data_IF_168462036454
#
_entry.id   IF_168462036454
#
_cell.length_a   1.000
_cell.length_b   1.000
_cell.length_c   1.000
_cell.angle_alpha   90.00
_cell.angle_beta   90.00
_cell.angle_gamma   90.00
#
_symmetry.space_group_name_H-M   'P 1'
#
loop_
_entity.id
_entity.type
_entity.pdbx_description
1 polymer ?
#
# COMPACT_ATOMS: atom_id res chain seq x y z
N UNK A 1 -32.49 -70.35 -34.78
CA UNK A 1 -31.16 -70.40 -34.22
C UNK A 1 -30.22 -69.28 -34.78
N UNK A 2 -30.89 -69.12 -36.22
CA UNK A 2 -30.07 -68.31 -37.17
C UNK A 2 -30.16 -66.96 -36.95
N UNK A 3 -31.26 -66.15 -36.71
CA UNK A 3 -31.62 -65.14 -35.96
C UNK A 3 -31.29 -64.30 -34.73
N UNK A 4 -30.49 -65.22 -33.79
CA UNK A 4 -29.90 -64.97 -32.67
C UNK A 4 -28.59 -64.78 -33.24
N UNK A 5 -28.14 -65.75 -34.09
CA UNK A 5 -26.75 -65.46 -34.26
C UNK A 5 -26.29 -64.39 -34.89
N UNK A 6 -27.51 -63.78 -36.28
CA UNK A 6 -27.62 -62.59 -37.11
C UNK A 6 -27.42 -61.05 -35.80
N UNK A 7 -28.65 -61.42 -35.19
CA UNK A 7 -28.60 -60.31 -33.70
C UNK A 7 -27.12 -60.31 -33.23
N UNK A 8 -26.76 -61.05 -32.38
CA UNK A 8 -25.55 -60.80 -31.69
C UNK A 8 -23.99 -60.09 -32.95
N UNK A 9 -23.85 -60.65 -33.93
CA UNK A 9 -23.41 -60.47 -34.94
C UNK A 9 -23.22 -58.80 -34.93
N UNK A 10 -24.77 -58.61 -34.86
CA UNK A 10 -24.90 -56.99 -35.20
C UNK A 10 -24.93 -56.15 -34.00
N UNK A 11 -24.82 -56.65 -32.70
CA UNK A 11 -24.31 -55.53 -31.48
C UNK A 11 -23.60 -56.17 -31.22
N UNK A 12 -22.74 -56.36 -31.71
CA UNK A 12 -20.80 -56.74 -32.10
C UNK A 12 -20.13 -55.39 -32.32
N UNK A 13 -20.60 -55.53 -33.87
CA UNK A 13 -20.27 -54.63 -35.08
C UNK A 13 -20.27 -53.26 -34.50
N UNK A 14 -21.75 -52.90 -33.35
CA UNK A 14 -22.39 -51.83 -33.29
C UNK A 14 -21.00 -51.29 -31.87
N UNK A 15 -20.79 -51.87 -31.17
CA UNK A 15 -19.97 -52.26 -29.62
C UNK A 15 -18.41 -51.52 -30.65
N UNK A 16 -18.21 -52.33 -31.53
CA UNK A 16 -16.84 -52.25 -31.93
C UNK A 16 -16.80 -50.62 -32.92
N UNK A 17 -17.54 -50.24 -33.54
CA UNK A 17 -18.38 -48.95 -34.10
C UNK A 17 -17.79 -47.56 -32.74
N UNK A 18 -18.49 -48.03 -31.92
CA UNK A 18 -18.75 -47.14 -30.83
C UNK A 18 -16.91 -47.03 -30.05
N UNK A 19 -16.39 -48.35 -30.19
CA UNK A 19 -15.30 -48.67 -29.57
C UNK A 19 -14.38 -47.42 -30.04
N UNK A 20 -14.15 -47.69 -31.58
CA UNK A 20 -13.55 -46.84 -32.47
C UNK A 20 -13.65 -45.53 -32.20
N UNK A 21 -14.87 -45.20 -32.16
CA UNK A 21 -15.45 -43.55 -31.98
C UNK A 21 -14.98 -42.91 -31.33
N UNK A 22 -14.79 -43.70 -29.81
CA UNK A 22 -14.63 -43.35 -28.54
C UNK A 22 -12.77 -43.37 -28.57
N UNK A 23 -12.06 -43.92 -29.60
CA UNK A 23 -10.66 -43.99 -29.73
C UNK A 23 -10.19 -42.68 -30.15
N UNK A 24 -10.55 -42.21 -31.55
CA UNK A 24 -10.51 -41.54 -32.19
C UNK A 24 -11.27 -40.17 -31.41
N UNK A 25 -12.13 -40.30 -30.86
CA UNK A 25 -12.47 -38.46 -29.97
C UNK A 25 -11.12 -38.84 -28.65
N UNK A 26 -10.51 -39.85 -28.19
CA UNK A 26 -9.60 -39.62 -26.87
C UNK A 26 -8.15 -39.35 -27.95
N UNK A 27 -7.61 -39.46 -29.18
CA UNK A 27 -6.54 -39.02 -29.65
C UNK A 27 -6.27 -37.40 -30.18
N UNK A 28 -7.69 -37.16 -30.22
CA UNK A 28 -8.34 -35.74 -30.31
C UNK A 28 -7.97 -35.13 -29.36
N UNK A 29 -8.08 -35.57 -28.36
CA UNK A 29 -8.25 -34.29 -27.13
C UNK A 29 -7.23 -34.67 -26.34
N UNK A 30 -6.59 -35.94 -26.22
CA UNK A 30 -4.87 -35.99 -25.94
C UNK A 30 -3.81 -34.97 -27.02
N UNK A 31 -4.65 -34.85 -28.20
CA UNK A 31 -3.65 -34.07 -29.22
C UNK A 31 -4.23 -32.83 -28.63
N UNK A 32 -4.99 -32.09 -28.37
CA UNK A 32 -5.72 -30.33 -27.55
C UNK A 32 -5.07 -30.48 -26.43
N UNK A 33 -5.16 -31.44 -25.52
CA UNK A 33 -4.26 -31.56 -24.07
C UNK A 33 -2.51 -31.07 -24.10
N UNK A 34 -1.97 -31.97 -24.89
CA UNK A 34 -0.59 -31.56 -25.69
C UNK A 34 -0.36 -30.28 -25.88
N UNK A 35 -1.18 -29.78 -26.89
CA UNK A 35 -0.79 -28.63 -27.74
C UNK A 35 -1.21 -27.70 -26.62
N UNK A 36 -2.51 -27.57 -25.82
CA UNK A 36 -2.39 -26.89 -24.69
C UNK A 36 -1.15 -26.47 -23.89
N UNK A 37 -1.06 -27.63 -23.09
CA UNK A 37 0.31 -27.86 -22.25
C UNK A 37 1.61 -27.06 -22.93
N UNK A 38 2.05 -27.63 -24.25
CA UNK A 38 3.32 -26.93 -24.81
C UNK A 38 2.48 -25.17 -24.99
N UNK A 39 1.87 -24.65 -25.31
CA UNK A 39 1.62 -23.59 -25.24
C UNK A 39 1.74 -22.79 -23.86
N UNK A 40 1.29 -23.19 -22.59
CA UNK A 40 1.62 -23.11 -21.47
C UNK A 40 2.79 -23.27 -20.91
N UNK A 41 3.03 -24.08 -21.42
CA UNK A 41 4.87 -24.17 -20.73
C UNK A 41 6.00 -22.73 -21.62
N UNK A 42 5.17 -22.72 -22.98
CA UNK A 42 6.19 -21.57 -23.97
C UNK A 42 5.68 -20.34 -23.24
N UNK A 43 4.77 -19.97 -22.81
CA UNK A 43 3.96 -18.85 -22.58
C UNK A 43 5.06 -18.49 -20.62
N UNK A 44 5.36 -19.50 -20.00
CA UNK A 44 5.94 -19.96 -18.50
C UNK A 44 7.37 -19.35 -19.11
N UNK A 45 7.94 -20.04 -19.99
CA UNK A 45 9.29 -19.93 -20.85
C UNK A 45 9.51 -18.36 -20.99
N UNK A 46 8.89 -17.68 -21.58
CA UNK A 46 8.76 -16.34 -21.91
C UNK A 46 8.35 -15.08 -20.92
N UNK A 47 7.56 -15.52 -19.86
CA UNK A 47 7.35 -15.09 -18.17
C UNK A 47 8.42 -15.34 -17.44
N UNK A 48 9.20 -16.27 -17.58
CA UNK A 48 10.66 -16.21 -17.07
C UNK A 48 12.01 -15.30 -17.52
N UNK A 49 11.87 -15.55 -18.84
CA UNK A 49 12.54 -14.76 -19.50
C UNK A 49 12.57 -12.97 -19.08
N UNK A 50 11.34 -12.92 -18.74
CA UNK A 50 10.74 -11.52 -18.90
C UNK A 50 11.09 -10.81 -17.33
N UNK A 51 10.97 -11.99 -16.38
CA UNK A 51 11.49 -11.54 -14.82
C UNK A 51 12.55 -11.58 -14.52
N UNK A 52 13.91 -12.29 -15.21
CA UNK A 52 15.11 -12.33 -15.23
C UNK A 52 15.68 -10.96 -15.70
N UNK A 53 15.13 -10.85 -16.87
CA UNK A 53 15.27 -8.95 -17.02
C UNK A 53 15.23 -7.71 -15.88
N UNK A 54 13.75 -8.00 -15.79
CA UNK A 54 13.53 -7.35 -14.64
C UNK A 54 14.54 -7.04 -13.63
N UNK A 55 14.91 -8.60 -13.25
CA UNK A 55 15.31 -8.80 -11.94
C UNK A 55 17.14 -8.12 -12.01
N UNK A 56 18.02 -8.40 -13.50
CA UNK A 56 18.50 -7.62 -13.78
C UNK A 56 18.68 -5.82 -13.95
N UNK A 57 17.39 -5.31 -14.63
CA UNK A 57 17.62 -3.85 -14.73
C UNK A 57 17.47 -3.33 -13.15
N UNK A 58 17.13 -3.81 -12.37
CA UNK A 58 16.58 -3.57 -10.91
C UNK A 58 17.75 -3.74 -9.96
N UNK A 59 18.82 -4.66 -10.34
CA UNK A 59 20.13 -4.51 -9.84
C UNK A 59 20.81 -3.65 -10.51
N UNK A 60 20.91 -2.93 -11.75
CA UNK A 60 21.48 -2.43 -12.40
C UNK A 60 20.99 -0.55 -11.87
N UNK A 61 19.84 -0.45 -11.50
CA UNK A 61 19.29 0.74 -11.03
C UNK A 61 19.89 0.89 -9.83
N UNK A 62 19.90 -0.26 -9.08
CA UNK A 62 20.54 -0.47 -7.73
C UNK A 62 22.41 0.22 -7.80
N UNK A 63 22.84 -0.08 -8.45
CA UNK A 63 24.03 0.33 -8.68
C UNK A 63 24.40 1.52 -9.30
N UNK A 64 23.72 2.04 -9.98
CA UNK A 64 23.78 3.43 -10.46
C UNK A 64 23.53 4.61 -9.49
N UNK A 65 23.33 4.18 -8.08
CA UNK A 65 23.23 5.33 -7.17
C UNK A 65 21.89 5.91 -7.18
N UNK A 66 21.14 5.56 -7.63
CA UNK A 66 19.65 5.75 -7.73
C UNK A 66 18.47 5.53 -6.75
N UNK A 67 19.35 4.52 -6.18
CA UNK A 67 19.00 4.03 -4.55
C UNK A 67 20.27 4.47 -3.37
N UNK A 68 19.81 5.56 -3.08
CA UNK A 68 20.45 5.85 -1.39
C UNK A 68 19.58 6.55 -0.85
N UNK A 69 19.11 5.32 0.27
CA UNK A 69 18.05 5.77 1.56
C UNK A 69 17.55 4.43 1.50
N UNK A 70 17.77 3.80 2.84
CA UNK A 70 17.34 2.70 3.00
C UNK A 70 15.85 2.90 3.84
N UNK A 71 15.61 1.31 4.17
CA UNK A 71 13.75 0.44 4.44
C UNK A 71 12.82 0.80 3.67
N UNK A 72 12.24 -0.10 2.81
CA UNK A 72 11.16 -0.08 2.34
C UNK A 72 10.34 0.36 1.64
N UNK A 73 10.72 0.28 -0.18
CA UNK A 73 9.57 1.09 -0.80
C UNK A 73 9.85 2.09 -1.47
N UNK A 74 11.30 2.59 -2.30
CA UNK A 74 11.14 4.00 -3.03
C UNK A 74 10.22 3.37 -3.97
N UNK A 75 9.19 4.40 -4.57
CA UNK A 75 8.88 3.56 -5.96
C UNK A 75 9.49 4.18 -7.08
N UNK A 76 9.39 3.24 -7.98
CA UNK A 76 10.18 4.03 -9.69
C UNK A 76 9.10 4.71 -9.98
N UNK A 77 9.47 5.76 -10.04
CA UNK A 77 8.69 6.96 -10.64
C UNK A 77 8.29 7.86 -9.84
N UNK A 78 8.89 8.63 -8.89
CA UNK A 78 8.47 9.79 -7.48
C UNK A 78 7.97 10.98 -8.86
N UNK A 79 6.84 11.26 -8.57
CA UNK A 79 6.24 12.68 -9.37
C UNK A 79 6.99 13.52 -9.02
N UNK A 80 7.30 14.77 -10.01
CA UNK A 80 7.64 15.97 -9.47
C UNK A 80 7.45 16.55 -8.22
N UNK A 81 6.00 16.52 -8.19
CA UNK A 81 4.68 16.69 -7.17
C UNK A 81 5.39 15.67 -5.69
N UNK A 82 5.40 14.70 -5.54
CA UNK A 82 5.61 14.49 -4.68
C UNK A 82 7.54 14.42 -4.14
N UNK A 83 7.98 14.69 -4.79
CA UNK A 83 9.57 15.04 -4.55
C UNK A 83 9.77 16.79 -4.00
N UNK A 84 8.91 17.26 -4.26
CA UNK A 84 8.82 18.75 -4.07
C UNK A 84 8.19 18.56 -2.57
N UNK A 85 7.26 17.95 -2.58
CA UNK A 85 6.18 17.77 -1.39
C UNK A 85 7.51 17.11 -0.39
N UNK A 86 7.95 15.78 -0.35
CA UNK A 86 9.28 15.53 0.57
C UNK A 86 10.01 16.37 0.95
N UNK A 87 10.70 17.46 0.49
CA UNK A 87 11.61 18.38 0.68
C UNK A 87 10.61 18.98 1.23
N UNK A 88 9.93 20.10 1.18
CA UNK A 88 9.01 20.75 1.69
C UNK A 88 8.61 20.14 3.58
N UNK A 89 8.26 19.12 3.18
CA UNK A 89 7.84 18.35 4.45
C UNK A 89 8.97 18.32 5.77
N UNK A 90 10.22 17.97 4.73
CA UNK A 90 11.44 17.69 6.02
C UNK A 90 11.55 19.09 6.68
N UNK A 91 11.41 20.17 5.61
CA UNK A 91 11.91 21.47 6.22
C UNK A 91 10.34 21.93 7.28
N UNK A 92 9.63 21.57 7.15
CA UNK A 92 8.65 21.47 8.01
C UNK A 92 8.47 20.89 9.27
N UNK A 93 9.13 19.75 9.07
CA UNK A 93 9.49 18.94 10.33
C UNK A 93 10.04 19.94 11.23
N UNK A 94 11.65 20.12 10.91
CA UNK A 94 12.55 21.17 10.99
C UNK A 94 12.40 21.80 12.30
N UNK A 95 11.15 22.86 11.39
CA UNK A 95 10.54 23.70 12.34
C UNK A 95 9.96 23.37 13.17
N UNK A 96 8.73 22.68 13.33
CA UNK A 96 7.75 21.82 13.84
C UNK A 96 8.82 21.50 15.25
N UNK A 97 9.66 20.88 15.54
CA UNK A 97 10.70 20.77 16.46
C UNK A 97 11.88 21.62 16.84
N UNK A 98 11.74 22.53 16.10
CA UNK A 98 12.10 24.39 16.73
C UNK A 98 10.97 24.95 17.37
N UNK A 99 10.04 24.81 16.91
CA UNK A 99 8.68 25.59 17.67
C UNK A 99 8.25 24.70 18.45
N UNK A 100 8.44 23.61 18.50
CA UNK A 100 8.06 22.27 20.01
C UNK A 100 8.98 22.90 21.23
N UNK A 101 9.97 23.22 20.55
CA UNK A 101 11.46 23.79 21.71
C UNK A 101 10.83 25.16 21.95
N UNK A 102 10.42 25.87 21.51
CA UNK A 102 10.46 27.22 21.75
C UNK A 102 8.92 26.95 23.19
N UNK A 103 7.67 26.40 22.50
CA UNK A 103 6.64 26.06 23.55
C UNK A 103 6.94 25.40 24.75
N UNK A 104 7.67 24.47 24.71
CA UNK A 104 8.33 23.79 26.24
C UNK A 104 8.94 25.65 26.99
N UNK A 105 10.01 25.52 26.25
CA UNK A 105 10.83 26.77 26.91
C UNK A 105 9.98 27.39 27.50
N UNK A 106 8.69 28.68 26.75
CA UNK A 106 8.15 29.51 27.27
C UNK A 106 7.02 29.08 28.18
N UNK A 107 6.79 27.35 28.62
CA UNK A 107 5.87 26.31 29.28
C UNK A 107 6.42 26.70 30.64
N UNK A 108 8.20 26.52 30.63
CA UNK A 108 8.80 26.32 31.77
C UNK A 108 9.63 27.78 32.53
N UNK A 109 9.79 28.59 31.31
CA UNK A 109 10.03 30.11 31.75
C UNK A 109 8.76 31.25 32.56
N UNK A 110 7.30 30.59 32.30
CA UNK A 110 6.64 31.49 33.06
C UNK A 110 6.33 32.44 32.31
N UNK A 111 6.30 32.39 30.62
CA UNK A 111 6.03 34.09 30.09
C UNK A 111 4.77 34.52 30.56
N UNK A 112 4.62 35.67 30.35
CA UNK A 112 3.20 36.37 30.08
C UNK A 112 2.32 35.71 29.11
N UNK A 113 1.22 35.73 29.24
CA UNK A 113 0.04 35.51 28.73
C UNK A 113 0.31 35.96 27.31
N UNK A 114 0.22 36.75 26.79
CA UNK A 114 0.70 37.93 25.69
C UNK A 114 1.38 37.41 25.22
N UNK A 115 2.55 36.98 25.45
CA UNK A 115 3.60 36.46 25.01
C UNK A 115 3.77 35.09 25.12
N UNK A 116 3.07 34.01 25.69
CA UNK A 116 2.39 32.71 25.29
C UNK A 116 1.57 32.85 24.16
N UNK A 117 1.13 33.96 24.32
CA UNK A 117 0.00 34.08 22.69
C UNK A 117 0.42 33.76 21.86
N UNK A 118 1.20 34.49 21.41
CA UNK A 118 2.53 34.81 20.20
C UNK A 118 2.97 33.56 19.60
N UNK A 119 3.61 32.86 20.62
CA UNK A 119 4.35 31.49 20.53
C UNK A 119 3.11 30.84 19.89
N UNK A 120 1.76 30.72 20.78
CA UNK A 120 1.00 29.31 20.25
C UNK A 120 0.25 30.21 19.09
N UNK A 121 0.23 30.72 18.60
CA UNK A 121 -0.63 31.68 17.35
C UNK A 121 0.52 31.19 16.45
N UNK A 122 1.94 31.89 16.42
CA UNK A 122 3.00 31.18 15.17
C UNK A 122 2.95 29.48 15.35
N UNK A 123 2.86 28.62 16.72
CA UNK A 123 2.62 27.14 16.18
C UNK A 123 1.37 27.00 15.72
N UNK A 124 0.12 27.21 16.01
CA UNK A 124 -1.24 27.29 15.27
C UNK A 124 -0.63 27.72 13.62
N UNK A 125 -0.04 28.76 13.50
CA UNK A 125 -0.32 29.07 11.67
C UNK A 125 1.11 27.91 10.84
N UNK A 126 1.98 27.53 11.90
CA UNK A 126 2.68 26.28 11.33
C UNK A 126 2.17 25.54 11.14
N UNK A 127 0.69 24.94 11.52
CA UNK A 127 0.13 23.72 11.58
C UNK A 127 -0.65 23.88 10.38
N UNK A 128 -1.19 25.09 10.26
CA UNK A 128 -2.12 25.39 8.73
C UNK A 128 -1.10 25.29 7.93
N UNK A 129 -0.05 25.36 7.69
CA UNK A 129 1.23 25.29 6.79
C UNK A 129 1.47 23.88 6.01
N UNK A 130 1.17 22.67 7.20
CA UNK A 130 1.28 21.32 6.55
C UNK A 130 -0.15 20.79 6.09
N UNK A 131 -0.77 21.54 6.31
CA UNK A 131 -2.37 20.99 5.49
C UNK A 131 -2.45 21.99 4.20
N UNK A 132 -1.71 23.04 3.80
CA UNK A 132 -1.79 24.03 2.85
C UNK A 132 -0.19 22.69 2.17
N UNK A 133 0.60 22.73 2.10
CA UNK A 133 1.50 21.78 1.98
C UNK A 133 1.10 20.27 1.12
N UNK A 134 0.06 19.71 2.27
CA UNK A 134 -0.79 18.60 1.74
C UNK A 134 -1.69 18.91 0.50
N UNK A 135 -2.53 20.05 0.93
CA UNK A 135 -3.26 20.25 0.08
C UNK A 135 -2.70 20.88 -1.55
N UNK A 136 -1.66 21.04 -1.80
CA UNK A 136 -0.72 21.20 -2.94
C UNK A 136 -0.50 19.77 -3.76
N UNK A 137 0.19 18.79 -2.78
CA UNK A 137 0.31 17.91 -2.96
C UNK A 137 -0.65 17.26 -3.63
N UNK A 138 -1.92 16.85 -3.07
CA UNK A 138 -3.18 16.19 -3.44
C UNK A 138 -3.55 16.44 -5.11
N UNK A 139 -3.10 17.84 -5.01
CA UNK A 139 -3.66 18.45 -6.58
C UNK A 139 -2.65 17.88 -7.35
N UNK A 140 -1.57 17.28 -7.09
CA UNK A 140 -0.55 16.82 -7.95
C UNK A 140 -0.58 15.20 -8.09
N UNK A 141 -0.53 14.78 -7.31
CA UNK A 141 -0.10 13.21 -6.82
C UNK A 141 -0.78 12.97 -5.05
N UNK A 142 -1.88 12.40 -5.12
CA UNK A 142 -2.43 12.04 -4.72
C UNK A 142 -2.25 10.54 -3.60
N UNK A 143 -1.56 9.82 -4.83
CA UNK A 143 -1.27 8.79 -4.35
C UNK A 143 0.19 8.72 -3.43
N UNK A 144 1.05 9.45 -3.74
CA UNK A 144 2.48 9.90 -2.80
C UNK A 144 1.89 10.83 -1.42
N UNK A 145 0.72 11.01 -1.08
CA UNK A 145 0.53 11.52 0.16
C UNK A 145 0.11 9.98 0.88
N UNK A 146 -0.62 9.15 -0.02
CA UNK A 146 -1.13 7.92 1.39
C UNK A 146 -0.18 7.10 1.05
N UNK A 147 0.76 6.62 0.30
CA UNK A 147 1.94 5.87 0.43
C UNK A 147 3.21 6.51 -0.16
N UNK A 148 3.42 7.66 -0.15
CA UNK A 148 4.68 8.07 -0.13
C UNK A 148 5.79 7.94 1.07
N UNK A 149 6.99 8.11 0.96
CA UNK A 149 8.10 7.54 2.02
C UNK A 149 8.04 8.84 3.14
N UNK A 150 7.62 9.86 3.02
CA UNK A 150 6.92 11.45 3.75
C UNK A 150 7.04 10.86 4.82
N UNK A 151 6.40 10.08 5.47
CA UNK A 151 5.74 9.10 6.95
C UNK A 151 6.68 7.88 7.24
N UNK A 152 7.08 7.66 8.49
CA UNK A 152 8.02 6.70 8.97
C UNK A 152 6.62 5.86 8.95
N UNK A 153 6.88 4.63 8.79
CA UNK A 153 5.61 3.33 9.33
C UNK A 153 4.99 3.56 10.76
N UNK A 154 5.75 3.89 11.40
CA UNK A 154 4.72 3.75 13.03
C UNK A 154 4.08 5.09 12.77
N UNK A 155 4.12 6.17 12.40
CA UNK A 155 3.46 7.47 11.95
C UNK A 155 2.20 6.80 11.50
N UNK A 156 2.28 6.09 9.85
CA UNK A 156 1.80 5.31 9.30
C UNK A 156 0.13 4.81 9.85
N UNK A 157 0.58 4.51 10.93
CA UNK A 157 -0.38 3.33 11.42
C UNK A 157 -1.45 4.27 12.48
N UNK A 158 -1.27 6.02 12.59
CA UNK A 158 -1.99 6.48 13.17
C UNK A 158 -2.61 7.45 12.32
N UNK A 159 -2.08 7.08 10.71
CA UNK A 159 -2.43 7.93 10.18
C UNK A 159 -3.97 7.58 9.08
N UNK A 160 -5.16 8.17 9.25
CA UNK A 160 -6.16 8.16 7.91
C UNK A 160 -6.04 9.00 6.93
N UNK A 161 -7.28 8.72 5.97
CA UNK A 161 -7.25 10.40 4.82
C UNK A 161 -7.24 11.11 4.60
N UNK A 162 -7.59 11.55 6.23
CA UNK A 162 -7.24 13.00 6.08
C UNK A 162 -6.58 13.62 7.00
N UNK A 163 -5.66 12.51 7.39
CA UNK A 163 -4.59 13.18 9.15
C UNK A 163 -4.92 12.14 9.83
N UNK A 164 -4.56 13.04 10.98
CA UNK A 164 -4.44 12.07 12.56
C UNK A 164 -5.75 11.50 12.84
N UNK A 165 -5.34 10.08 13.21
CA UNK A 165 -6.80 9.35 13.69
C UNK A 165 -6.54 10.07 15.45
N UNK A 166 -8.05 10.62 16.12
CA UNK A 166 -7.20 11.13 17.64
C UNK A 166 -7.56 10.40 18.46
N UNK A 167 -8.60 9.26 18.06
CA UNK A 167 -8.90 8.50 18.97
C UNK A 167 -8.22 7.58 19.56
N UNK A 168 -6.86 7.47 18.36
CA UNK A 168 -5.80 6.51 19.42
C UNK A 168 -4.63 7.18 20.35
N UNK A 169 -4.90 8.73 19.89
CA UNK A 169 -3.84 9.83 20.97
C UNK A 169 -4.66 9.96 22.31
N UNK A 170 -6.30 10.31 22.53
CA UNK A 170 -7.17 10.24 23.36
C UNK A 170 -6.67 9.14 24.64
N UNK A 171 -6.82 8.08 23.87
CA UNK A 171 -6.24 6.35 24.79
C UNK A 171 -5.23 6.79 25.11
N UNK A 172 -4.01 7.18 24.55
CA UNK A 172 -2.84 7.06 25.04
C UNK A 172 -2.81 8.35 26.49
N UNK A 173 -3.30 9.43 26.00
CA UNK A 173 -3.17 10.55 26.83
C UNK A 173 -3.91 10.44 28.80
N UNK A 174 -5.13 9.96 27.99
CA UNK A 174 -6.02 9.55 29.42
C UNK A 174 -5.42 8.83 30.53
N UNK A 175 -4.45 8.10 30.50
CA UNK A 175 -3.23 7.50 31.34
C UNK A 175 -2.64 8.67 32.34
N UNK A 176 -2.21 9.66 31.28
CA UNK A 176 -1.54 10.70 31.82
C UNK A 176 -2.34 12.06 32.15
N UNK A 177 -3.54 12.33 32.30
CA UNK A 177 -4.15 13.31 32.43
C UNK A 177 -4.88 13.17 33.90
N UNK A 178 -4.50 12.33 34.58
CA UNK A 178 -5.53 12.95 35.95
C UNK A 178 -4.41 13.39 36.82
N UNK A 179 -5.54 14.16 38.17
CA UNK A 179 -6.49 13.45 38.21
C UNK A 179 -7.89 14.47 37.13
N UNK A 180 -8.50 13.82 36.50
CA UNK A 180 -9.72 14.05 35.72
C UNK A 180 -11.41 13.76 36.49
N UNK A 181 -12.22 14.71 36.50
CA UNK A 181 -13.25 14.36 36.98
C UNK A 181 -14.42 13.02 36.56
N UNK A 182 -15.21 12.58 36.98
CA UNK A 182 -16.08 11.69 36.20
C UNK A 182 -16.62 12.26 34.55
N UNK A 183 -16.83 13.27 35.13
CA UNK A 183 -17.95 14.25 34.13
C UNK A 183 -16.83 14.51 33.13
N UNK A 184 -15.52 14.69 33.17
CA UNK A 184 -14.54 15.18 31.73
C UNK A 184 -14.11 13.85 31.34
N UNK A 185 -13.94 12.93 32.22
CA UNK A 185 -13.68 11.54 31.83
C UNK A 185 -14.91 11.22 30.83
N UNK A 186 -15.82 10.90 31.11
CA UNK A 186 -16.79 10.87 30.20
C UNK A 186 -17.09 11.70 29.28
N UNK A 187 -17.20 12.97 29.10
CA UNK A 187 -16.79 13.92 28.00
C UNK A 187 -15.60 13.35 26.46
N UNK A 188 -14.37 12.85 27.57
CA UNK A 188 -13.65 12.52 26.88
C UNK A 188 -13.90 11.19 26.09
N UNK A 189 -14.37 10.17 26.49
CA UNK A 189 -14.90 9.03 25.74
C UNK A 189 -15.72 8.83 25.04
N UNK A 190 -16.20 10.12 25.18
CA UNK A 190 -17.77 10.19 23.67
C UNK A 190 -16.42 10.99 22.61
N UNK A 191 -15.12 11.40 22.22
CA UNK A 191 -14.30 11.65 21.72
C UNK A 191 -13.65 10.78 20.85
N UNK A 192 -14.06 8.92 21.35
CA UNK A 192 -12.92 7.85 21.11
C UNK A 192 -14.33 7.18 19.81
#
# INVERSE_FOLDING_TARGET
MLLQSLGRAKSDKVLDAKRQRRLAQNREAARKSRLRKKAYVQQLESSRMKLAQLELDLQRARSQGVFFGGAAGAPANISSGGARFDMEYGRWVEDDQRLMAQLRAALHSHLSEGELGVIVDGYMNHYDEIFRLKGVAAKSDVFHLLTGVWTSPAERCFLWIAGFRPSELIKMLIAQLEPLTEQQLMGIYSLQ
#
